data_IF_338643454769
#
_entry.id   IF_338643454769
#
_cell.length_a   1.000
_cell.length_b   1.000
_cell.length_c   1.000
_cell.angle_alpha   90.00
_cell.angle_beta   90.00
_cell.angle_gamma   90.00
#
_symmetry.space_group_name_H-M   'P 1'
#
loop_
_entity.id
_entity.type
_entity.pdbx_description
1 polymer ?
#
# COMPACT_ATOMS: atom_id res chain seq x y z
N UNK A 1 18.59 -11.99 -20.65
CA UNK A 1 17.08 -11.50 -20.45
C UNK A 1 17.18 -10.06 -20.31
N UNK A 2 16.98 -8.88 -20.53
CA UNK A 2 17.17 -8.09 -19.57
C UNK A 2 15.75 -7.60 -18.62
N UNK A 3 15.74 -7.54 -17.81
CA UNK A 3 14.54 -7.33 -16.56
C UNK A 3 13.56 -6.46 -17.22
N UNK A 4 11.84 -6.65 -17.06
CA UNK A 4 11.04 -6.18 -17.24
C UNK A 4 10.84 -4.56 -16.47
N UNK A 5 10.79 -3.40 -17.33
CA UNK A 5 11.04 -2.57 -16.52
C UNK A 5 9.87 -2.25 -15.36
N UNK A 6 10.29 -2.14 -14.18
CA UNK A 6 9.45 -1.76 -13.13
C UNK A 6 8.44 -0.59 -13.55
N UNK A 7 7.31 -0.91 -13.26
CA UNK A 7 6.35 0.30 -13.94
C UNK A 7 6.83 1.26 -13.36
N UNK A 8 7.25 2.36 -14.47
CA UNK A 8 7.79 3.58 -14.00
C UNK A 8 6.89 4.56 -13.43
N UNK A 9 6.57 4.44 -12.29
CA UNK A 9 6.22 5.69 -11.51
C UNK A 9 7.12 6.83 -11.59
N UNK A 10 6.70 7.64 -12.95
CA UNK A 10 7.01 9.25 -12.80
C UNK A 10 8.05 9.89 -13.05
N UNK A 11 8.93 10.42 -13.68
CA UNK A 11 10.02 10.93 -13.61
C UNK A 11 10.07 12.23 -12.57
N UNK A 12 11.18 12.38 -11.38
CA UNK A 12 11.71 13.45 -11.11
C UNK A 12 10.94 14.06 -9.93
N UNK A 13 11.70 14.15 -8.84
CA UNK A 13 11.42 14.29 -7.00
C UNK A 13 10.95 13.40 -5.99
N UNK A 14 11.28 13.47 -4.69
CA UNK A 14 10.72 12.94 -3.68
C UNK A 14 9.07 13.11 -3.72
N UNK A 15 8.64 12.35 -3.61
CA UNK A 15 6.94 12.42 -3.61
C UNK A 15 6.76 13.80 -2.26
N UNK A 16 6.20 14.67 -2.98
CA UNK A 16 5.92 15.61 -1.72
C UNK A 16 4.78 14.98 -0.41
N UNK A 17 4.66 16.07 0.64
CA UNK A 17 3.68 15.32 1.41
C UNK A 17 2.31 15.57 1.06
N UNK A 18 1.93 16.37 0.28
CA UNK A 18 0.80 16.76 -0.26
C UNK A 18 0.33 15.28 -1.54
N UNK A 19 1.42 14.77 -2.09
CA UNK A 19 1.46 13.67 -2.79
C UNK A 19 1.24 12.42 -1.92
N UNK A 20 1.77 12.10 -0.89
CA UNK A 20 1.57 11.01 0.41
C UNK A 20 0.41 10.94 0.84
N UNK A 21 -0.27 12.35 0.79
CA UNK A 21 -1.44 12.45 1.76
C UNK A 21 -2.30 11.64 0.36
N UNK A 22 -2.75 12.36 -1.19
CA UNK A 22 -2.92 11.63 -1.82
C UNK A 22 -2.82 10.64 -2.30
N UNK A 23 -2.12 10.18 -2.27
CA UNK A 23 -1.54 8.03 -1.90
C UNK A 23 -2.17 7.83 -1.51
N UNK A 24 -2.10 8.14 0.06
CA UNK A 24 -3.43 7.42 0.96
C UNK A 24 -4.73 7.56 0.88
N UNK A 25 -5.24 8.49 0.97
CA UNK A 25 -6.17 8.93 0.65
C UNK A 25 -7.14 8.02 -0.29
N UNK A 26 -6.10 8.56 -1.82
CA UNK A 26 -7.03 7.57 -3.17
C UNK A 26 -7.03 6.13 -2.45
N UNK A 27 -5.67 5.39 -1.94
CA UNK A 27 -5.88 3.89 -1.76
C UNK A 27 -7.05 3.26 -0.41
N UNK A 28 -7.15 4.77 0.61
CA UNK A 28 -7.82 4.36 1.48
C UNK A 28 -9.52 4.62 0.86
N UNK A 29 -10.24 5.43 0.11
CA UNK A 29 -10.93 5.73 -0.47
C UNK A 29 -11.24 4.83 -1.27
N UNK A 30 -10.79 3.87 -1.73
CA UNK A 30 -10.88 2.75 -2.87
C UNK A 30 -11.34 1.75 -2.00
N UNK A 31 -10.00 1.26 -1.16
CA UNK A 31 -10.65 -0.06 -0.19
C UNK A 31 -12.01 0.65 1.05
N UNK A 32 -12.06 1.40 1.02
CA UNK A 32 -13.62 1.80 2.08
C UNK A 32 -14.53 2.04 1.10
N UNK A 33 -14.59 2.07 -0.30
CA UNK A 33 -15.74 2.01 -1.27
C UNK A 33 -16.27 0.36 -1.51
N UNK A 34 -14.98 -0.55 -1.68
CA UNK A 34 -15.12 -1.77 -1.86
C UNK A 34 -15.66 -2.30 -0.51
N UNK A 35 -15.15 -2.20 0.52
CA UNK A 35 -15.16 -2.65 2.04
C UNK A 35 -17.03 -1.95 2.26
N UNK A 36 -17.01 -0.91 2.29
CA UNK A 36 -18.56 -0.45 2.08
C UNK A 36 -19.72 -0.88 1.24
N UNK A 37 -19.39 -0.95 0.04
CA UNK A 37 -20.23 -2.37 -0.76
C UNK A 37 -20.52 -3.52 -0.32
N UNK A 38 -19.48 -4.11 0.32
CA UNK A 38 -20.04 -5.74 0.90
C UNK A 38 -20.70 -5.79 1.75
N UNK A 39 -20.51 -4.83 2.37
CA UNK A 39 -21.39 -4.90 4.32
C UNK A 39 -22.56 -3.61 4.18
N UNK A 40 -22.39 -2.87 2.80
CA UNK A 40 -24.08 -2.63 2.78
C UNK A 40 -24.57 -3.69 1.92
N UNK A 41 -23.97 -4.29 0.97
CA UNK A 41 -24.62 -5.19 -0.13
C UNK A 41 -25.12 -6.02 0.86
N UNK A 42 -24.20 -6.88 1.83
CA UNK A 42 -24.93 -7.83 2.66
C UNK A 42 -25.87 -7.42 3.90
N UNK A 43 -25.71 -6.12 4.42
CA UNK A 43 -27.01 -5.47 5.05
C UNK A 43 -28.40 -5.68 4.37
N UNK A 44 -28.71 -5.14 3.04
CA UNK A 44 -29.32 -5.05 2.06
C UNK A 44 -29.98 -6.50 1.91
N UNK A 45 -28.97 -6.76 1.91
CA UNK A 45 -29.40 -8.43 1.37
C UNK A 45 -30.05 -9.25 2.67
N UNK A 46 -29.52 -9.08 4.05
CA UNK A 46 -30.13 -9.76 5.08
C UNK A 46 -31.05 -9.32 5.85
N UNK A 47 -31.18 -7.13 5.82
CA UNK A 47 -32.29 -6.64 6.59
C UNK A 47 -33.22 -6.37 5.69
N UNK A 48 -32.85 -6.31 4.00
CA UNK A 48 -33.87 -5.40 3.20
C UNK A 48 -32.97 -4.06 2.92
N UNK A 49 -33.39 -3.49 1.79
CA UNK A 49 -32.97 -2.17 1.52
C UNK A 49 -33.94 -1.18 2.66
N UNK A 50 -33.47 -0.56 3.46
CA UNK A 50 -34.11 0.63 4.68
C UNK A 50 -34.68 1.68 3.99
N UNK A 51 -35.49 2.62 4.45
CA UNK A 51 -36.51 3.25 4.51
C UNK A 51 -36.01 4.04 3.53
N UNK A 52 -34.69 4.29 3.07
CA UNK A 52 -34.02 5.28 2.01
C UNK A 52 -33.72 4.18 0.56
N UNK A 53 -34.10 3.04 0.81
CA UNK A 53 -34.14 2.09 -0.43
C UNK A 53 -32.68 1.69 -0.48
N UNK A 54 -32.70 0.28 -1.38
CA UNK A 54 -31.40 -0.38 -1.55
C UNK A 54 -30.05 0.42 -1.80
N UNK A 55 -29.83 1.80 -2.94
CA UNK A 55 -29.10 2.60 -3.25
C UNK A 55 -28.60 4.00 -2.54
N UNK A 56 -30.07 4.41 -1.67
CA UNK A 56 -29.50 4.93 -0.34
C UNK A 56 -28.55 4.56 0.57
N UNK A 57 -29.01 3.45 1.01
CA UNK A 57 -28.53 2.96 2.17
C UNK A 57 -27.06 2.69 1.83
N UNK A 58 -26.84 1.50 0.37
CA UNK A 58 -25.72 1.60 0.16
C UNK A 58 -24.37 2.57 0.30
N UNK A 59 -25.16 3.65 -1.26
CA UNK A 59 -23.98 4.40 -0.62
C UNK A 59 -23.56 5.19 0.24
N UNK A 60 -24.59 5.48 1.38
CA UNK A 60 -24.27 5.75 2.77
C UNK A 60 -23.36 4.75 3.41
N UNK A 61 -23.42 3.49 3.20
CA UNK A 61 -22.34 2.24 3.93
C UNK A 61 -21.26 2.37 2.82
N UNK A 62 -20.93 2.91 1.49
CA UNK A 62 -20.15 3.13 0.80
C UNK A 62 -19.51 4.41 1.32
N UNK A 63 -20.30 5.78 1.65
CA UNK A 63 -19.26 6.93 1.52
C UNK A 63 -18.86 7.40 2.60
N UNK A 64 -19.45 6.38 3.61
CA UNK A 64 -19.19 6.28 5.17
C UNK A 64 -18.05 5.50 5.42
N UNK A 65 -17.76 4.46 4.50
CA UNK A 65 -16.24 3.76 4.95
C UNK A 65 -15.62 4.13 3.59
N UNK A 66 -15.62 4.84 2.84
CA UNK A 66 -14.71 5.86 1.81
C UNK A 66 -14.00 6.74 2.57
N UNK A 67 -14.96 7.65 3.48
CA UNK A 67 -14.47 8.78 4.16
C UNK A 67 -13.74 8.31 5.22
N UNK A 68 -14.09 7.38 6.11
CA UNK A 68 -12.85 7.11 7.09
C UNK A 68 -11.69 6.43 6.83
N UNK A 69 -11.69 4.99 6.28
CA UNK A 69 -10.80 4.91 5.22
C UNK A 69 -9.61 5.86 4.52
N UNK A 70 -10.48 6.77 4.02
CA UNK A 70 -9.51 7.56 3.05
C UNK A 70 -9.12 8.69 3.64
N UNK A 71 -9.65 9.36 4.95
CA UNK A 71 -8.91 10.03 5.61
C UNK A 71 -7.82 9.17 6.89
N UNK A 72 -7.86 7.99 7.28
CA UNK A 72 -6.84 7.75 7.61
C UNK A 72 -5.86 7.10 7.59
N UNK A 73 -5.82 6.88 6.34
CA UNK A 73 -4.54 5.98 5.61
C UNK A 73 -4.14 7.07 4.77
N UNK A 74 -4.69 8.81 4.49
CA UNK A 74 -4.52 9.88 4.13
C UNK A 74 -3.37 9.94 5.13
N UNK A 75 -3.37 10.56 6.56
CA UNK A 75 -2.81 10.60 7.54
C UNK A 75 -1.79 9.79 7.64
N UNK A 76 -2.18 8.46 7.67
CA UNK A 76 -0.97 7.32 7.78
C UNK A 76 -0.29 7.22 7.16
N UNK A 77 -0.68 7.55 6.11
CA UNK A 77 0.63 7.26 4.88
C UNK A 77 1.43 8.90 4.89
N UNK A 78 1.43 9.70 5.83
CA UNK A 78 2.56 10.24 6.25
C UNK A 78 2.89 10.16 7.04
N UNK A 79 2.42 9.64 8.29
CA UNK A 79 2.82 9.48 9.09
C UNK A 79 4.04 8.10 9.31
N UNK A 80 3.86 6.98 8.30
CA UNK A 80 4.62 6.19 7.99
C UNK A 80 5.48 5.90 6.91
N UNK A 81 5.48 7.42 6.60
CA UNK A 81 6.77 7.94 5.78
C UNK A 81 7.60 8.64 6.02
N UNK A 82 7.01 9.30 7.38
CA UNK A 82 7.79 10.32 7.96
C UNK A 82 8.72 9.25 8.98
N UNK A 83 8.66 8.21 9.49
CA UNK A 83 9.33 6.94 9.74
C UNK A 83 10.40 6.49 8.92
N UNK A 84 10.25 6.29 8.05
CA UNK A 84 10.65 5.23 6.57
C UNK A 84 11.25 5.93 5.98
N UNK A 85 11.10 7.22 5.19
CA UNK A 85 11.56 8.17 4.46
C UNK A 85 12.35 9.48 5.11
N UNK A 86 12.47 9.44 6.66
CA UNK A 86 13.72 9.98 7.25
C UNK A 86 14.47 9.14 7.36
N UNK A 87 14.96 8.26 6.54
CA UNK A 87 16.44 8.07 6.21
C UNK A 87 16.86 8.83 4.49
N UNK A 88 17.35 10.20 4.98
CA UNK A 88 17.84 11.16 4.14
C UNK A 88 18.76 10.32 3.29
N UNK A 89 19.25 9.09 3.84
CA UNK A 89 21.09 8.47 3.63
C UNK A 89 20.03 7.07 2.19
N UNK A 90 18.77 7.20 2.33
CA UNK A 90 18.46 5.81 1.18
C UNK A 90 18.15 6.95 -0.44
N UNK A 91 19.56 7.28 -0.72
CA UNK A 91 19.91 7.95 -1.88
C UNK A 91 19.29 6.92 -3.01
N UNK A 92 18.66 7.19 -4.19
CA UNK A 92 18.18 6.50 -5.44
C UNK A 92 19.64 5.52 -5.77
N UNK A 93 20.59 5.76 -5.29
CA UNK A 93 21.63 4.44 -5.62
C UNK A 93 21.72 3.72 -3.88
N UNK A 94 21.27 3.61 -3.20
CA UNK A 94 21.06 2.87 -2.11
C UNK A 94 19.75 1.87 -2.71
N UNK A 95 18.86 2.56 -3.34
CA UNK A 95 17.84 1.32 -4.20
C UNK A 95 18.40 0.41 -5.17
N UNK A 96 19.49 1.34 -5.58
CA UNK A 96 19.97 0.32 -6.91
C UNK A 96 21.01 -0.41 -6.35
N UNK A 97 21.86 -0.15 -5.16
CA UNK A 97 22.77 -1.59 -4.27
C UNK A 97 21.55 -2.27 -3.60
N UNK A 98 20.84 -1.89 -2.92
CA UNK A 98 19.47 -3.35 -2.37
C UNK A 98 19.00 -3.73 -4.09
N UNK A 99 18.72 -3.45 -5.14
CA UNK A 99 18.63 -4.14 -5.69
C UNK A 99 19.67 -5.33 -6.38
N UNK A 100 20.49 -4.65 -6.81
CA UNK A 100 22.37 -5.21 -6.75
C UNK A 100 22.34 -6.51 -5.88
N UNK A 101 21.97 -6.28 -4.61
CA UNK A 101 22.16 -6.84 -3.61
C UNK A 101 21.12 -8.40 -3.56
N UNK A 102 19.99 -8.19 -3.96
CA UNK A 102 19.23 -8.57 -4.27
C UNK A 102 19.13 -9.97 -5.15
N UNK A 103 20.21 -9.17 -6.42
CA UNK A 103 20.36 -10.11 -7.52
C UNK A 103 21.57 -10.85 -7.37
N UNK A 104 22.39 -10.58 -6.41
CA UNK A 104 23.56 -11.09 -5.60
C UNK A 104 23.23 -12.34 -4.52
N UNK A 105 22.23 -11.56 -3.86
CA UNK A 105 21.04 -12.98 -3.56
C UNK A 105 20.79 -13.77 -4.19
N UNK A 106 19.71 -13.69 -5.06
CA UNK A 106 19.37 -14.17 -5.90
C UNK A 106 20.46 -15.17 -6.70
N UNK A 107 21.77 -15.08 -7.60
CA UNK A 107 22.76 -15.93 -7.73
C UNK A 107 23.38 -16.52 -7.10
N UNK A 108 23.28 -16.03 -5.35
CA UNK A 108 23.93 -16.76 -4.50
C UNK A 108 22.78 -18.39 -4.07
N UNK A 109 21.87 -17.61 -4.38
CA UNK A 109 20.33 -18.82 -3.95
C UNK A 109 20.26 -19.30 -5.35
N UNK A 110 20.43 -19.24 -6.82
CA UNK A 110 20.55 -20.19 -7.66
C UNK A 110 21.91 -20.89 -7.71
N UNK A 111 22.90 -20.25 -7.02
CA UNK A 111 24.14 -21.64 -6.82
C UNK A 111 24.05 -22.50 -5.28
N UNK A 112 22.87 -22.44 -5.10
CA UNK A 112 22.88 -23.62 -3.97
C UNK A 112 23.65 -23.46 -2.62
N UNK A 113 24.11 -22.34 -2.68
CA UNK A 113 25.23 -21.37 -1.22
C UNK A 113 24.27 -20.11 -0.32
N UNK A 114 23.31 -20.99 0.11
CA UNK A 114 22.88 -20.11 1.06
C UNK A 114 23.34 -20.84 2.46
N UNK A 115 24.69 -20.56 3.18
CA UNK A 115 24.96 -21.18 4.39
C UNK A 115 24.16 -20.10 5.23
N UNK A 116 23.08 -20.98 6.06
CA UNK A 116 22.29 -20.36 7.04
C UNK A 116 23.16 -20.72 7.60
N UNK A 117 24.02 -19.61 8.24
CA UNK A 117 25.01 -18.99 9.42
C UNK A 117 23.31 -19.45 10.69
N UNK A 118 23.97 -20.92 11.12
CA UNK A 118 23.06 -20.84 12.56
C UNK A 118 24.19 -20.29 13.44
N UNK A 119 23.53 -19.17 14.13
CA UNK A 119 23.83 -18.81 15.23
C UNK A 119 23.74 -19.69 15.91
N UNK A 120 24.63 -20.34 16.62
CA UNK A 120 25.59 -20.76 17.46
C UNK A 120 25.11 -20.15 19.11
N UNK A 121 23.47 -20.70 19.76
CA UNK A 121 23.21 -20.43 21.04
C UNK A 121 24.46 -21.62 21.54
N UNK A 122 25.67 -20.47 22.29
CA UNK A 122 26.23 -20.98 23.39
C UNK A 122 25.80 -20.29 24.46
#
# INVERSE_FOLDING_TARGET
MPPPPQMQGMPGGEPTVFQKIKMGAMTGTLVGLTIGFIGGGIQILRAGPGPRGALGTLSQFMLSSAATFGFFMSIGTVLRTEGIEANPYLTPMQRAVALRQQEELMSRARGGRVEVEERKRA
#
